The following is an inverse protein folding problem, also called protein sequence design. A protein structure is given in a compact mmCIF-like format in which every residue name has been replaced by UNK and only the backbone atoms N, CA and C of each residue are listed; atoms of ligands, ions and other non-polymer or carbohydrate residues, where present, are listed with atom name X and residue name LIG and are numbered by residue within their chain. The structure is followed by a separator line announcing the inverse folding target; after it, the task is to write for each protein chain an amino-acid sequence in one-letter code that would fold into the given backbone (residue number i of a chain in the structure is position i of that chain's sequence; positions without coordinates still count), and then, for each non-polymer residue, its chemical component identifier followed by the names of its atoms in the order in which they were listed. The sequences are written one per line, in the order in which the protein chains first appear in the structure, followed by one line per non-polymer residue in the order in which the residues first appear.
data_IF_125037622929
#
_entry.id   IF_125037622929
#
_cell.length_a   1.000
_cell.length_b   1.000
_cell.length_c   1.000
_cell.angle_alpha   90.00
_cell.angle_beta   90.00
_cell.angle_gamma   90.00
#
_symmetry.space_group_name_H-M   'P 1'
#
loop_
_entity.id
_entity.type
_entity.pdbx_description
1 polymer ?
#
# COMPACT_ATOMS: atom_id res chain seq x y z
N UNK A 1 -22.17 11.32 -16.63
CA UNK A 1 -22.13 9.67 -16.03
C UNK A 1 -22.25 9.54 -14.57
N UNK A 2 -21.88 8.89 -14.41
CA UNK A 2 -22.16 8.46 -12.99
C UNK A 2 -20.86 8.36 -12.40
N UNK A 3 -20.13 8.96 -11.12
CA UNK A 3 -19.22 8.66 -10.59
C UNK A 3 -18.77 7.39 -10.46
N UNK A 4 -17.21 6.73 -10.82
CA UNK A 4 -16.75 5.85 -10.41
C UNK A 4 -15.47 6.01 -10.22
N UNK A 5 -15.03 5.03 -9.42
CA UNK A 5 -13.63 4.75 -8.90
C UNK A 5 -13.03 3.51 -9.62
N UNK A 6 -11.36 3.89 -10.05
CA UNK A 6 -10.58 3.02 -10.43
C UNK A 6 -9.49 2.68 -9.26
N UNK A 7 -9.71 1.74 -7.92
CA UNK A 7 -9.32 1.55 -6.86
C UNK A 7 -7.58 0.52 -7.42
N UNK A 8 -6.49 0.98 -7.38
CA UNK A 8 -5.56 0.23 -7.33
C UNK A 8 -4.87 -0.08 -5.66
N UNK A 9 -4.08 -1.61 -5.37
CA UNK A 9 -3.76 -1.94 -3.88
C UNK A 9 -2.92 -2.42 -4.40
N UNK A 10 -1.70 -2.38 -3.53
CA UNK A 10 -0.30 -3.56 -3.33
C UNK A 10 0.86 -3.29 -4.39
N UNK A 11 1.37 -2.31 -4.87
CA UNK A 11 2.06 -2.26 -5.94
C UNK A 11 3.28 -3.17 -5.87
N UNK A 12 3.95 -3.01 -4.72
CA UNK A 12 5.33 -3.53 -4.21
C UNK A 12 6.28 -3.25 -5.36
N UNK A 13 6.88 -1.78 -5.94
CA UNK A 13 7.59 -1.65 -7.32
C UNK A 13 7.19 -2.68 -7.78
N UNK A 14 6.29 -3.17 -8.38
CA UNK A 14 5.93 -3.78 -9.54
C UNK A 14 6.12 -3.07 -10.38
N UNK A 15 6.66 -1.92 -11.22
CA UNK A 15 6.48 -0.81 -11.80
C UNK A 15 6.30 -1.32 -13.57
N UNK A 16 6.44 -2.31 -13.82
CA UNK A 16 6.44 -3.14 -14.90
C UNK A 16 4.49 -3.75 -15.29
N UNK A 17 3.85 -3.93 -14.18
CA UNK A 17 3.04 -4.34 -14.00
C UNK A 17 2.44 -2.97 -13.92
N UNK A 18 2.81 -1.93 -13.24
CA UNK A 18 2.15 -0.75 -12.91
C UNK A 18 1.96 -0.06 -13.90
N UNK A 19 2.77 -0.09 -15.17
CA UNK A 19 2.88 0.71 -16.77
C UNK A 19 1.81 0.11 -16.95
N UNK A 20 0.78 -1.31 -17.31
CA UNK A 20 -0.21 -1.60 -17.89
C UNK A 20 -1.49 -0.60 -17.21
N UNK A 21 -1.26 0.01 -16.18
CA UNK A 21 -2.50 0.83 -15.93
C UNK A 21 -2.95 2.24 -17.18
N UNK A 22 -1.84 2.25 -18.25
CA UNK A 22 -2.08 3.25 -19.23
C UNK A 22 -3.07 2.67 -20.21
N UNK A 23 -2.23 1.53 -20.22
CA UNK A 23 -3.41 0.61 -21.68
C UNK A 23 -4.86 0.15 -21.36
N UNK A 24 -5.10 0.54 -19.96
CA UNK A 24 -7.08 0.28 -19.64
C UNK A 24 -7.71 1.78 -20.39
N UNK A 25 -8.67 0.92 -21.14
CA UNK A 25 -9.66 2.46 -22.17
C UNK A 25 -10.37 3.04 -20.82
N UNK A 26 -10.01 2.72 -19.94
CA UNK A 26 -10.84 3.58 -18.38
C UNK A 26 -10.27 4.31 -17.82
N UNK A 27 -9.18 4.38 -18.23
CA UNK A 27 -8.13 5.20 -17.67
C UNK A 27 -8.42 7.01 -18.69
N UNK A 28 -9.13 6.48 -19.77
CA UNK A 28 -9.32 7.64 -20.82
C UNK A 28 -10.84 8.60 -20.32
N UNK A 29 -11.18 8.44 -19.44
CA UNK A 29 -12.49 9.14 -18.97
C UNK A 29 -11.73 9.69 -18.03
N UNK A 30 -11.84 11.21 -18.40
CA UNK A 30 -11.72 11.72 -17.58
C UNK A 30 -12.29 12.74 -16.14
N UNK A 31 -13.66 11.91 -16.37
CA UNK A 31 -14.34 12.08 -14.86
C UNK A 31 -14.11 10.43 -13.78
N UNK A 32 -13.28 9.61 -14.21
CA UNK A 32 -12.72 8.63 -13.85
C UNK A 32 -12.38 9.53 -11.79
N UNK A 33 -12.44 8.75 -11.15
CA UNK A 33 -11.97 9.09 -9.89
C UNK A 33 -10.81 7.94 -9.35
N UNK A 34 -9.28 7.94 -9.87
CA UNK A 34 -8.26 7.20 -9.13
C UNK A 34 -7.79 7.07 -7.67
N UNK A 35 -7.54 5.79 -7.38
CA UNK A 35 -7.85 5.74 -5.72
C UNK A 35 -6.43 4.96 -5.41
N UNK A 36 -5.13 5.40 -5.76
CA UNK A 36 -4.31 3.91 -4.80
C UNK A 36 -4.11 3.99 -3.08
N UNK A 37 -3.82 2.77 -2.57
CA UNK A 37 -4.65 2.77 -1.50
C UNK A 37 -2.92 1.92 -0.82
N UNK A 38 -1.89 2.47 -1.01
CA UNK A 38 -1.00 2.19 -0.33
C UNK A 38 -0.03 0.86 -0.64
N UNK A 39 1.22 0.53 -0.38
CA UNK A 39 2.43 -0.34 -0.64
C UNK A 39 2.84 -0.08 -2.13
N UNK A 40 3.57 0.91 -2.28
CA UNK A 40 4.02 1.44 -3.47
C UNK A 40 5.81 0.28 -3.28
N UNK A 41 6.10 0.28 -2.06
CA UNK A 41 7.69 -0.06 -1.63
C UNK A 41 7.28 -2.03 -1.99
N UNK A 42 8.84 -2.40 -1.68
CA UNK A 42 9.14 -3.49 -0.64
C UNK A 42 8.47 -4.88 -1.79
N UNK A 43 9.23 -4.60 -2.93
CA UNK A 43 9.10 -5.60 -4.06
C UNK A 43 10.12 -7.02 -3.80
N UNK A 44 9.62 -8.17 -4.06
CA UNK A 44 10.40 -9.30 -4.28
C UNK A 44 11.03 -9.46 -5.26
N UNK A 45 11.01 -9.08 -6.29
CA UNK A 45 11.95 -9.26 -7.77
C UNK A 45 12.00 -7.96 -8.48
N UNK A 46 12.86 -7.00 -7.47
CA UNK A 46 12.74 -5.65 -8.11
C UNK A 46 13.61 -5.33 -9.35
N UNK A 47 13.32 -4.83 -10.61
CA UNK A 47 14.09 -4.65 -11.71
C UNK A 47 14.92 -3.17 -11.16
N UNK A 48 16.07 -2.50 -12.28
CA UNK A 48 16.32 -1.70 -11.40
C UNK A 48 15.67 -0.71 -11.35
N UNK A 49 16.05 0.46 -10.36
CA UNK A 49 15.57 1.53 -9.96
C UNK A 49 13.91 1.76 -9.66
N UNK A 50 13.37 0.43 -9.60
CA UNK A 50 11.85 0.13 -9.92
C UNK A 50 10.83 1.04 -8.72
N UNK A 51 11.55 0.86 -7.26
CA UNK A 51 11.15 1.25 -6.26
C UNK A 51 11.04 2.69 -6.82
N UNK A 52 11.90 3.61 -7.24
CA UNK A 52 11.73 5.24 -7.71
C UNK A 52 10.72 5.37 -8.56
N UNK A 53 11.27 4.45 -9.85
CA UNK A 53 10.17 4.49 -10.91
C UNK A 53 8.63 3.99 -10.71
N UNK A 54 8.21 3.40 -9.75
CA UNK A 54 6.62 3.70 -9.12
C UNK A 54 6.44 4.44 -8.45
N UNK A 55 7.07 5.19 -7.40
CA UNK A 55 6.35 6.11 -7.21
C UNK A 55 6.47 7.64 -7.91
N UNK A 56 7.26 7.64 -8.83
CA UNK A 56 7.34 8.76 -10.06
C UNK A 56 6.60 8.71 -10.92
N UNK A 57 5.82 7.58 -11.03
CA UNK A 57 4.49 7.11 -12.05
C UNK A 57 3.34 7.27 -11.28
N UNK A 58 2.96 7.04 -9.89
CA UNK A 58 2.15 7.53 -9.12
C UNK A 58 2.10 9.07 -9.14
N UNK A 59 3.04 9.49 -8.63
CA UNK A 59 3.41 11.03 -8.43
C UNK A 59 3.04 11.97 -9.45
N UNK A 60 3.32 11.24 -10.73
CA UNK A 60 3.22 12.45 -12.26
C UNK A 60 2.05 12.18 -12.52
N UNK A 61 0.81 10.97 -12.20
CA UNK A 61 -0.16 10.46 -12.51
C UNK A 61 -0.99 11.67 -11.58
N UNK A 62 -0.87 11.62 -10.41
CA UNK A 62 -1.33 12.44 -9.64
C UNK A 62 -1.61 14.17 -9.71
N UNK A 63 -0.27 14.57 -10.40
CA UNK A 63 -0.15 16.05 -10.50
C UNK A 63 -0.20 16.09 -12.21
N UNK A 64 -0.48 15.37 -12.82
CA UNK A 64 -0.88 15.45 -14.24
C UNK A 64 -2.54 15.22 -14.32
N UNK A 65 -3.00 14.83 -13.81
CA UNK A 65 -4.57 14.32 -13.60
C UNK A 65 -5.15 14.80 -12.58
N UNK A 66 -6.65 15.18 -13.04
CA UNK A 66 -7.63 15.51 -12.26
C UNK A 66 -7.94 14.36 -11.47
N UNK A 67 -8.72 14.56 -9.79
CA UNK A 67 -9.01 13.50 -9.36
C UNK A 67 -8.18 12.00 -9.22
N UNK A 68 -6.82 12.33 -9.24
CA UNK A 68 -6.04 11.19 -8.66
C UNK A 68 -5.91 11.23 -6.74
N UNK A 69 -6.05 10.17 -6.50
CA UNK A 69 -5.67 10.23 -4.94
C UNK A 69 -5.03 8.82 -4.74
N UNK A 70 -3.69 9.30 -3.78
CA UNK A 70 -3.06 8.37 -3.14
C UNK A 70 -2.71 8.61 -1.32
N UNK A 71 -3.12 7.19 -0.97
CA UNK A 71 -2.52 7.07 0.53
C UNK A 71 -1.46 6.06 0.78
N UNK A 72 -0.89 6.20 2.18
CA UNK A 72 -0.02 5.34 2.81
C UNK A 72 -0.51 4.05 2.76
N UNK A 73 0.27 3.24 2.75
CA UNK A 73 0.58 1.39 3.02
C UNK A 73 1.54 1.17 4.35
N UNK A 74 1.40 0.30 4.79
CA UNK A 74 2.37 -0.09 6.03
C UNK A 74 4.27 -0.25 5.68
N UNK A 75 4.56 -0.55 4.11
CA UNK A 75 5.31 -0.63 3.90
C UNK A 75 6.10 1.21 3.44
N UNK A 76 4.99 1.81 3.04
CA UNK A 76 5.52 3.19 2.78
C UNK A 76 5.92 4.07 4.46
N UNK A 77 4.95 3.98 5.11
CA UNK A 77 4.80 4.69 6.49
C UNK A 77 6.36 4.74 7.17
N UNK A 78 7.31 3.39 7.61
CA UNK A 78 8.90 3.93 7.52
C UNK A 78 9.76 4.59 7.45
N UNK A 79 9.33 4.93 5.99
CA UNK A 79 10.36 5.63 5.28
C UNK A 79 10.26 7.16 5.09
N UNK A 80 8.80 7.34 5.25
CA UNK A 80 8.10 8.46 5.34
C UNK A 80 8.62 8.98 6.82
N UNK A 81 8.36 8.75 8.16
CA UNK A 81 9.12 8.82 9.67
C UNK A 81 10.81 8.83 9.61
N UNK A 82 11.22 8.19 8.46
CA UNK A 82 12.88 8.55 8.53
C UNK A 82 13.02 9.76 7.71
N UNK A 83 12.29 10.24 6.79
CA UNK A 83 12.26 11.26 6.00
C UNK A 83 11.97 12.49 6.77
N UNK A 84 10.78 12.67 7.54
CA UNK A 84 10.23 13.42 8.70
C UNK A 84 11.34 13.61 9.71
N UNK A 85 12.43 12.84 10.10
CA UNK A 85 13.13 12.87 11.10
C UNK A 85 12.86 12.80 12.23
N UNK A 86 11.71 11.89 12.36
CA UNK A 86 10.73 10.92 13.68
C UNK A 86 11.98 10.81 14.38
N UNK A 87 11.79 11.11 15.61
CA UNK A 87 12.96 10.87 16.73
C UNK A 87 12.91 8.70 16.87
N UNK A 88 13.92 8.10 16.92
CA UNK A 88 13.86 7.12 17.13
C UNK A 88 13.97 6.57 18.72
N UNK A 89 12.24 6.94 19.08
CA UNK A 89 12.04 6.18 20.43
C UNK A 89 12.01 4.73 19.66
N UNK A 90 11.37 3.87 21.05
CA UNK A 90 11.35 2.33 21.02
C UNK A 90 10.02 2.05 19.87
N UNK A 91 8.93 3.02 19.58
CA UNK A 91 7.97 2.48 18.45
C UNK A 91 8.56 2.81 16.94
N UNK A 92 9.26 3.94 16.84
CA UNK A 92 9.74 4.12 15.51
C UNK A 92 10.98 3.22 15.84
N UNK A 93 11.48 2.92 16.26
CA UNK A 93 12.45 1.70 16.31
C UNK A 93 12.01 0.25 15.99
N UNK A 94 10.95 0.58 16.17
CA UNK A 94 10.62 -1.35 16.26
C UNK A 94 9.46 -1.09 14.88
N UNK A 95 9.08 -0.38 14.14
CA UNK A 95 8.81 -0.21 12.80
C UNK A 95 9.88 -0.23 11.86
N UNK A 96 10.83 0.88 12.03
CA UNK A 96 12.01 0.56 10.98
C UNK A 96 12.84 -0.20 11.04
N UNK A 97 13.08 -0.99 12.10
CA UNK A 97 13.64 -2.50 12.61
C UNK A 97 12.60 -4.07 11.60
N UNK A 98 11.39 -3.53 11.51
CA UNK A 98 10.53 -4.43 11.38
C UNK A 98 10.65 -4.79 9.59
N UNK A 99 10.50 -2.97 9.21
CA UNK A 99 10.68 -3.20 7.84
C UNK A 99 11.55 -3.18 6.98
N UNK A 100 12.94 -2.64 7.48
CA UNK A 100 14.61 -3.25 6.97
C UNK A 100 14.32 -4.88 7.21
N UNK A 101 13.75 -5.43 8.33
CA UNK A 101 14.70 -7.02 8.50
C UNK A 101 13.56 -7.86 8.09
N UNK A 102 12.56 -7.51 8.18
CA UNK A 102 11.22 -8.92 8.01
C UNK A 102 10.19 -8.11 7.13
N UNK A 103 10.45 -7.07 6.54
CA UNK A 103 8.88 -7.17 5.29
C UNK A 103 9.47 -6.38 4.42
N UNK A 104 10.67 -6.25 4.20
CA UNK A 104 10.95 -5.98 2.48
C UNK A 104 12.24 -4.71 2.21
N UNK A 105 11.97 -3.62 3.42
CA UNK A 105 12.43 -2.34 3.56
C UNK A 105 13.95 -2.62 2.73
N UNK A 106 14.81 -3.90 3.84
CA UNK A 106 16.10 -4.15 2.69
C UNK A 106 16.01 -4.59 1.43
N UNK A 107 15.31 -4.47 0.52
CA UNK A 107 14.81 -4.63 -0.45
C UNK A 107 14.95 -3.19 -1.64
N UNK A 108 14.31 -2.72 -0.81
CA UNK A 108 14.14 -1.40 -1.09
C UNK A 108 15.08 -0.43 -1.17
N UNK A 109 15.53 -0.44 0.01
CA UNK A 109 16.93 0.14 -0.15
C UNK A 109 18.03 0.21 -0.41
N UNK A 110 18.16 -1.06 -0.58
CA UNK A 110 19.30 -1.84 -2.03
C UNK A 110 18.47 -1.25 -3.53
N UNK A 111 17.66 -1.42 -3.52
CA UNK A 111 17.15 -1.09 -5.27
C UNK A 111 17.50 0.43 -5.07
N UNK A 112 17.28 1.43 -4.24
CA UNK A 112 17.43 2.88 -4.69
C UNK A 112 18.99 3.17 -4.38
N UNK A 113 19.84 2.52 -3.45
CA UNK A 113 20.81 2.59 -3.65
C UNK A 113 21.56 1.22 -3.50
N UNK A 114 22.48 0.94 -4.71
CA UNK A 114 22.59 -0.62 -4.79
C UNK A 114 24.08 -0.82 -3.64
N UNK A 115 24.53 -0.04 -3.55
CA UNK A 115 25.54 0.19 -2.36
C UNK A 115 25.04 -0.14 -0.75
N UNK A 116 23.65 0.01 -0.40
CA UNK A 116 23.25 0.37 0.77
C UNK A 116 23.88 -1.28 1.47
N UNK A 117 23.75 -1.98 1.05
CA UNK A 117 23.83 -3.49 1.46
C UNK A 117 25.27 -3.95 1.92
N UNK A 118 26.16 -3.11 0.90
CA UNK A 118 27.49 -3.89 1.16
C UNK A 118 27.58 -2.74 1.74
N UNK A 119 27.77 -1.63 2.14
CA UNK A 119 28.06 -0.30 2.85
C UNK A 119 27.73 -0.31 4.46
N UNK A 120 26.56 -0.89 4.62
CA UNK A 120 25.87 -1.25 6.21
C UNK A 120 25.81 -3.03 6.60
N UNK A 121 26.81 -3.65 6.21
CA UNK A 121 26.93 -4.85 6.44
C UNK A 121 27.46 -5.48 7.68
N UNK A 122 28.11 -4.45 8.12
CA UNK A 122 28.88 -4.69 10.12
C UNK A 122 27.66 -4.16 10.84
N UNK A 123 26.56 -2.86 9.94
CA UNK A 123 25.35 -2.80 10.55
C UNK A 123 24.26 -3.62 11.26
N UNK A 124 24.09 -4.32 9.81
CA UNK A 124 23.31 -5.23 9.30
C UNK A 124 23.27 -6.53 10.38
N UNK A 125 24.59 -7.15 10.35
CA UNK A 125 25.07 -8.15 10.92
C UNK A 125 24.37 -8.66 12.41
N UNK A 126 24.39 -7.03 13.00
CA UNK A 126 24.20 -6.66 14.81
C UNK A 126 23.30 -5.62 14.61
N UNK A 127 22.11 -5.88 14.65
CA UNK A 127 21.01 -4.66 14.43
C UNK A 127 20.53 -4.56 15.88
N UNK A 128 21.62 -3.96 16.38
CA UNK A 128 21.20 -3.28 18.04
C UNK A 128 20.95 -1.43 17.82
N UNK A 129 20.32 -0.93 18.74
CA UNK A 129 19.53 0.35 19.01
C UNK A 129 20.53 1.37 18.33
N UNK A 130 22.39 1.37 18.64
CA UNK A 130 23.18 2.16 18.07
C UNK A 130 23.47 1.79 16.43
N UNK A 131 23.42 0.58 15.79
CA UNK A 131 23.49 0.25 14.71
C UNK A 131 22.37 0.72 14.17
N UNK A 132 21.26 0.63 13.96
CA UNK A 132 20.09 0.90 13.53
C UNK A 132 19.94 2.63 13.66
N UNK A 133 20.14 3.27 14.77
CA UNK A 133 20.43 4.98 14.79
C UNK A 133 21.26 4.99 13.30
N UNK A 134 22.61 4.65 13.35
CA UNK A 134 23.93 4.69 12.19
C UNK A 134 22.89 4.42 10.88
N UNK A 135 21.95 3.55 10.61
CA UNK A 135 21.18 3.09 9.51
C UNK A 135 20.49 4.36 9.16
N UNK A 136 19.83 4.80 10.03
CA UNK A 136 18.34 5.43 9.91
C UNK A 136 19.60 6.94 9.35
N UNK A 137 20.63 7.09 9.65
CA UNK A 137 21.28 8.41 9.14
C UNK A 137 21.72 8.50 8.16
N UNK A 138 22.35 6.89 7.75
CA UNK A 138 22.90 6.46 6.10
C UNK A 138 21.76 6.68 5.26
N UNK A 139 20.28 6.44 5.72
CA UNK A 139 18.88 6.24 4.71
C UNK A 139 18.40 7.69 4.32
N UNK A 140 18.62 8.74 5.36
CA UNK A 140 18.52 10.07 5.36
C UNK A 140 19.73 10.61 4.11
N UNK A 141 21.35 10.54 4.43
CA UNK A 141 21.71 10.87 3.46
C UNK A 141 21.96 10.16 2.35
N UNK A 142 21.50 8.95 2.12
CA UNK A 142 22.45 8.44 0.66
C UNK A 142 20.89 7.68 -0.28
N UNK A 143 19.91 8.03 0.68
CA UNK A 143 18.88 7.25 -0.09
C UNK A 143 17.40 8.62 -0.44
N UNK A 144 17.70 9.36 1.06
CA UNK A 144 16.13 9.88 1.19
C UNK A 144 16.59 11.53 0.41
N UNK A 145 18.11 12.36 0.80
CA UNK A 145 18.07 13.57 0.44
C UNK A 145 18.93 13.44 -1.19
N UNK A 146 19.14 12.39 -1.74
CA UNK A 146 18.83 12.56 -3.28
C UNK A 146 17.76 11.81 -4.21
N UNK A 147 16.88 11.66 -3.24
CA UNK A 147 15.49 11.85 -3.57
C UNK A 147 14.50 12.12 -2.93
N UNK A 148 14.84 13.46 -2.82
CA UNK A 148 14.25 14.45 -1.79
C UNK A 148 12.76 14.43 -2.41
N UNK A 149 12.50 15.35 -3.48
CA UNK A 149 11.31 15.63 -3.98
C UNK A 149 10.29 14.36 -4.28
N UNK A 150 10.79 13.14 -4.45
CA UNK A 150 9.82 12.12 -4.40
C UNK A 150 9.19 11.47 -2.90
N UNK A 151 10.15 11.75 -1.94
CA UNK A 151 9.60 11.82 -0.36
C UNK A 151 9.11 12.66 0.18
N UNK A 152 9.08 13.43 -0.22
CA UNK A 152 8.03 14.97 0.60
C UNK A 152 6.96 14.75 -0.17
N UNK A 153 6.56 14.39 -1.77
CA UNK A 153 5.54 14.09 -2.17
C UNK A 153 4.41 12.78 -1.20
N UNK A 154 6.13 11.99 -1.07
CA UNK A 154 4.99 10.79 -0.28
C UNK A 154 5.12 11.15 1.37
N UNK A 155 5.70 11.92 1.63
CA UNK A 155 5.09 12.26 3.12
C UNK A 155 4.02 13.36 3.40
N UNK A 156 3.01 13.53 2.40
CA UNK A 156 1.96 14.36 2.16
C UNK A 156 1.33 13.52 2.35
N UNK A 157 1.24 12.09 1.83
CA UNK A 157 0.01 11.37 1.36
C UNK A 157 -1.14 10.97 2.53
N UNK A 158 -2.43 11.04 2.35
CA UNK A 158 -2.73 10.89 3.89
C UNK A 158 -2.79 9.27 4.19
N UNK A 159 -3.71 8.65 5.17
CA UNK A 159 -3.81 6.94 5.54
C UNK A 159 -5.06 7.11 5.23
N UNK A 160 -5.64 7.70 4.82
CA UNK A 160 -7.32 7.32 4.10
C UNK A 160 -8.00 8.11 3.33
N UNK A 161 -8.87 8.19 2.51
CA UNK A 161 -10.15 8.88 2.06
C UNK A 161 -11.06 8.65 2.39
N UNK A 162 -12.26 9.33 2.14
CA UNK A 162 -13.71 9.44 2.35
C UNK A 162 -14.43 10.35 1.05
N UNK A 163 -15.06 9.37 0.20
CA UNK A 163 -15.86 10.11 -0.45
C UNK A 163 -17.77 9.48 -0.30
N UNK A 164 -18.44 10.64 -0.25
CA UNK A 164 -19.64 9.88 -0.05
C UNK A 164 -20.28 9.28 1.29
N UNK A 165 -20.41 7.62 0.84
CA UNK A 165 -20.56 6.14 1.31
C UNK A 165 -19.16 5.50 0.97
N UNK A 166 -18.50 5.60 0.70
CA UNK A 166 -16.68 5.44 0.05
C UNK A 166 -15.84 5.50 1.19
N UNK A 167 -15.15 4.44 1.57
CA UNK A 167 -14.23 4.68 2.71
C UNK A 167 -13.27 4.16 1.75
N UNK A 168 -12.12 4.61 1.62
CA UNK A 168 -10.49 3.95 1.39
C UNK A 168 -9.49 4.04 2.46
N UNK A 169 -9.18 2.80 2.87
CA UNK A 169 -7.84 2.72 3.73
C UNK A 169 -6.75 1.66 3.80
N UNK A 170 -6.01 1.17 3.52
CA UNK A 170 -4.77 0.54 3.36
C UNK A 170 -4.67 -0.55 3.62
N UNK A 171 -5.20 -1.23 5.27
CA UNK A 171 -5.27 -2.54 5.89
C UNK A 171 -6.95 -2.63 6.29
N UNK A 172 -8.22 -1.76 5.82
CA UNK A 172 -8.83 -1.42 6.52
C UNK A 172 -9.52 -0.46 7.93
N UNK A 173 -10.37 -0.78 8.83
CA UNK A 173 -10.86 0.06 9.57
C UNK A 173 -10.92 -0.74 11.01
N UNK A 174 -10.72 -0.18 12.29
CA UNK A 174 -11.29 -0.28 13.31
C UNK A 174 -12.36 0.05 13.91
N UNK A 175 -13.20 -0.96 13.59
CA UNK A 175 -15.00 -0.60 13.21
C UNK A 175 -15.76 -0.51 14.41
N UNK A 176 -15.21 0.02 15.75
CA UNK A 176 -15.56 0.14 16.94
C UNK A 176 -15.47 1.65 17.04
N UNK A 177 -14.48 1.95 16.50
CA UNK A 177 -13.83 3.55 16.72
C UNK A 177 -14.35 4.43 15.61
N UNK A 178 -14.70 6.08 15.22
CA UNK A 178 -14.98 7.20 14.53
C UNK A 178 -13.61 7.00 13.76
N UNK A 179 -13.94 7.36 12.71
CA UNK A 179 -12.70 7.65 10.98
C UNK A 179 -11.52 8.31 11.69
N UNK A 180 -11.68 9.57 12.36
CA UNK A 180 -10.86 10.82 12.90
C UNK A 180 -10.26 9.69 14.38
N UNK A 181 -10.61 9.26 15.00
CA UNK A 181 -10.06 8.21 15.87
C UNK A 181 -9.44 6.95 15.53
N UNK A 182 -8.81 6.82 14.42
CA UNK A 182 -8.02 5.71 13.41
C UNK A 182 -6.74 5.91 13.68
N UNK A 183 -5.98 5.02 14.52
CA UNK A 183 -4.54 5.09 14.71
C UNK A 183 -3.93 5.14 12.84
N UNK A 184 -2.68 5.32 13.00
CA UNK A 184 -2.09 4.63 11.78
C UNK A 184 -1.83 2.82 11.61
N UNK A 185 -1.22 2.58 12.97
CA UNK A 185 -2.00 0.89 13.19
C UNK A 185 -2.87 0.46 12.69
N UNK A 186 -4.13 1.24 12.95
CA UNK A 186 -6.08 0.47 12.54
C UNK A 186 -5.51 0.94 11.17
N UNK A 187 -5.32 1.36 10.64
CA UNK A 187 -5.39 1.46 8.77
C UNK A 187 -4.38 1.33 8.11
N UNK A 188 -3.23 0.80 8.54
CA UNK A 188 -2.29 0.17 8.08
C UNK A 188 -1.86 -1.06 8.03
N UNK A 189 -2.15 -1.60 9.39
CA UNK A 189 -2.18 -3.14 9.75
C UNK A 189 -2.86 -3.69 10.08
N UNK A 190 -4.12 -3.31 9.97
CA UNK A 190 -5.36 -4.16 10.66
C UNK A 190 -5.60 -5.60 9.62
N UNK A 191 -6.11 -6.76 9.98
CA UNK A 191 -6.36 -7.91 9.68
C UNK A 191 -7.42 -8.37 10.11
N UNK A 192 -7.25 -9.68 11.49
CA UNK A 192 -8.63 -10.41 11.50
C UNK A 192 -9.53 -9.56 11.95
N UNK A 193 -9.61 -8.44 12.77
CA UNK A 193 -10.98 -7.52 13.55
C UNK A 193 -11.19 -7.01 12.52
N UNK A 194 -10.54 -6.43 11.28
CA UNK A 194 -11.66 -6.11 9.73
C UNK A 194 -11.78 -7.48 9.66
N UNK A 195 -11.21 -8.56 8.93
CA UNK A 195 -12.31 -9.22 8.25
C UNK A 195 -13.28 -9.85 9.21
N UNK A 196 -13.38 -10.03 10.33
CA UNK A 196 -14.04 -11.04 11.33
C UNK A 196 -14.16 -10.54 12.88
N UNK A 197 -14.92 -9.18 12.02
CA UNK A 197 -15.04 -8.31 13.79
C UNK A 197 -16.25 -9.29 14.67
N UNK A 198 -16.83 -10.39 14.65
CA UNK A 198 -17.83 -11.22 15.26
C UNK A 198 -16.92 -11.84 16.08
N UNK A 199 -15.72 -12.32 15.54
CA UNK A 199 -14.94 -13.31 16.01
C UNK A 199 -13.75 -12.49 17.26
N UNK A 200 -13.95 -10.99 17.11
CA UNK A 200 -13.38 -10.48 18.23
C UNK A 200 -14.13 -10.04 18.87
N UNK A 201 -15.52 -10.00 18.87
CA UNK A 201 -16.38 -9.36 19.87
C UNK A 201 -16.39 -7.48 19.21
N UNK A 202 -16.25 -7.37 18.09
CA UNK A 202 -16.16 -5.74 17.63
C UNK A 202 -17.59 -5.83 17.15
N UNK A 203 -18.14 -4.57 17.74
CA UNK A 203 -19.73 -4.14 17.63
C UNK A 203 -19.23 -3.05 16.45
N UNK A 204 -19.41 -3.00 15.07
CA UNK A 204 -19.33 -2.11 14.43
C UNK A 204 -20.32 -0.70 15.12
N UNK A 205 -19.66 0.45 15.03
CA UNK A 205 -20.50 1.88 15.17
C UNK A 205 -21.40 1.81 13.97
N UNK A 206 -22.82 2.32 14.31
CA UNK A 206 -23.98 2.73 13.65
C UNK A 206 -23.56 3.38 12.45
N UNK A 207 -22.00 4.33 12.78
CA UNK A 207 -21.89 5.41 11.61
C UNK A 207 -21.48 4.31 9.93
N UNK A 208 -20.74 3.13 10.42
CA UNK A 208 -20.33 2.41 9.18
C UNK A 208 -21.44 1.09 8.46
N UNK A 209 -22.41 1.35 8.80
CA UNK A 209 -23.66 0.55 8.35
C UNK A 209 -24.03 0.65 6.98
N UNK A 210 -23.87 2.08 6.47
CA UNK A 210 -24.08 2.20 4.64
C UNK A 210 -23.02 2.89 4.59
N UNK A 211 -21.81 2.30 4.87
CA UNK A 211 -20.46 2.68 4.33
C UNK A 211 -20.20 1.19 3.05
N UNK A 212 -19.10 1.22 2.57
CA UNK A 212 -18.60 0.48 1.59
C UNK A 212 -17.43 1.15 2.08
N UNK A 213 -16.38 -0.08 2.33
CA UNK A 213 -14.87 0.39 2.66
C UNK A 213 -13.79 -0.63 1.81
N UNK A 214 -13.09 -0.30 0.77
CA UNK A 214 -12.20 -0.70 0.01
C UNK A 214 -10.90 -0.61 0.53
N UNK A 215 -10.22 -1.93 0.84
CA UNK A 215 -8.86 -2.11 1.55
C UNK A 215 -8.03 -3.60 1.01
N UNK A 216 -6.76 -2.86 1.17
CA UNK A 216 -5.56 -4.09 0.57
C UNK A 216 -5.07 -4.95 1.62
N UNK A 217 -3.55 -4.68 1.60
CA UNK A 217 -3.37 -5.22 2.37
C UNK A 217 -2.98 -6.66 3.01
N UNK A 218 -3.98 -7.45 2.70
CA UNK A 218 -3.43 -8.81 2.68
C UNK A 218 -4.20 -9.68 1.23
N UNK A 219 -3.13 -10.04 0.89
CA UNK A 219 -3.49 -11.29 -0.21
C UNK A 219 -4.50 -11.95 -0.43
N UNK A 220 -5.89 -11.49 -1.06
CA UNK A 220 -6.52 -12.31 -0.81
C UNK A 220 -6.68 -14.26 -1.15
N UNK A 221 -5.74 -14.42 -1.75
CA UNK A 221 -5.51 -15.71 -1.82
C UNK A 221 -4.68 -16.74 -0.72
N UNK A 222 -4.59 -15.81 0.30
CA UNK A 222 -4.56 -16.11 1.69
C UNK A 222 -5.28 -16.53 2.55
N UNK A 223 -6.48 -15.73 2.20
CA UNK A 223 -7.15 -15.92 3.45
C UNK A 223 -8.53 -17.13 2.81
N UNK A 224 -9.09 -17.69 4.16
CA UNK A 224 -9.51 -18.87 4.15
C UNK A 224 -10.61 -18.89 3.29
N UNK A 225 -11.69 -17.68 3.34
CA UNK A 225 -12.50 -17.45 2.35
C UNK A 225 -12.24 -16.43 1.54
N UNK A 226 -11.12 -16.39 0.91
CA UNK A 226 -10.43 -15.67 -0.48
C UNK A 226 -10.41 -16.81 -1.56
N UNK A 227 -10.06 -16.32 -2.76
CA UNK A 227 -9.70 -17.21 -3.86
C UNK A 227 -8.63 -17.38 -4.39
N UNK A 228 -8.22 -17.97 -4.92
CA UNK A 228 -6.54 -18.76 -5.32
C UNK A 228 -6.53 -17.98 -6.48
N UNK A 229 -7.35 -17.17 -7.09
CA UNK A 229 -6.88 -16.34 -8.67
C UNK A 229 -6.47 -14.42 -7.86
N UNK A 230 -6.94 -14.25 -6.89
CA UNK A 230 -6.33 -12.84 -6.74
C UNK A 230 -7.73 -11.67 -6.82
N UNK A 231 -8.74 -12.21 -7.10
CA UNK A 231 -10.09 -11.30 -7.58
C UNK A 231 -10.40 -11.13 -5.93
N UNK A 232 -10.55 -9.71 -6.19
CA UNK A 232 -11.51 -9.18 -5.22
C UNK A 232 -12.37 -9.49 -4.10
N UNK A 233 -12.48 -9.48 -3.04
CA UNK A 233 -13.61 -10.49 -2.05
C UNK A 233 -14.47 -9.44 -1.73
N UNK A 234 -15.69 -9.37 -1.24
CA UNK A 234 -16.40 -8.59 -0.79
C UNK A 234 -16.84 -9.37 0.44
N UNK A 235 -16.91 -8.56 1.52
CA UNK A 235 -17.40 -8.98 2.94
C UNK A 235 -18.62 -8.37 3.00
N UNK A 236 -19.78 -9.21 4.16
CA UNK A 236 -20.77 -8.53 3.61
C UNK A 236 -21.00 -7.78 5.46
N UNK A 237 -19.79 -7.97 6.19
CA UNK A 237 -20.50 -7.37 7.42
C UNK A 237 -19.00 -6.80 7.84
N UNK A 238 -18.17 -6.05 8.05
CA UNK A 238 -19.22 -4.49 7.22
C UNK A 238 -18.76 -4.76 5.99
N UNK A 239 -19.75 -4.11 5.06
CA UNK A 239 -19.77 -4.00 3.27
C UNK A 239 -18.19 -3.34 3.08
N UNK A 240 -17.37 -4.80 2.82
CA UNK A 240 -16.03 -4.20 2.53
C UNK A 240 -15.44 -5.11 0.77
N UNK A 241 -14.37 -4.47 0.57
CA UNK A 241 -14.23 -4.82 -0.39
C UNK A 241 -12.44 -4.89 -0.27
N UNK A 242 -11.77 -6.79 -0.17
CA UNK A 242 -10.54 -6.63 -0.35
C UNK A 242 -9.86 -7.04 -1.85
N UNK A 243 -9.06 -5.98 -1.81
CA UNK A 243 -8.13 -6.09 -3.34
C UNK A 243 -6.91 -6.11 -3.70
N UNK A 244 -6.18 -6.87 -2.59
CA UNK A 244 -5.20 -7.24 -2.56
C UNK A 244 -4.73 -8.58 -3.50
N UNK A 245 -4.20 -8.37 -4.60
CA UNK A 245 -4.08 -9.28 -5.89
C UNK A 245 -2.52 -10.22 -5.17
N UNK A 246 -2.06 -9.81 -4.58
CA UNK A 246 -0.82 -10.75 -3.79
C UNK A 246 0.48 -10.49 -4.35
N UNK A 247 0.44 -9.01 -5.52
CA UNK A 247 1.94 -8.74 -6.03
C UNK A 247 2.97 -8.68 -5.72
N UNK A 248 2.98 -8.88 -4.08
CA UNK A 248 4.69 -9.15 -3.41
C UNK A 248 3.81 -10.55 -2.77
N UNK A 249 3.29 -11.37 -3.39
CA UNK A 249 3.78 -12.80 -2.36
C UNK A 249 4.61 -13.57 -3.18
N UNK A 250 5.41 -14.34 -1.75
CA UNK A 250 6.12 -15.20 -1.88
C UNK A 250 5.75 -16.42 -1.75
N UNK A 251 4.56 -16.92 -1.99
CA UNK A 251 3.78 -18.21 -2.18
C UNK A 251 4.31 -18.55 -3.99
N UNK A 252 4.77 -19.58 -4.40
CA UNK A 252 4.75 -19.82 -6.01
C UNK A 252 3.09 -20.04 -5.99
N UNK A 253 2.13 -18.90 -6.19
CA UNK A 253 0.69 -18.35 -6.56
C UNK A 253 0.92 -17.92 -8.02
N UNK A 254 0.67 -19.11 -8.96
CA UNK A 254 0.82 -18.35 -10.43
C UNK A 254 -0.20 -17.28 -10.94
N UNK A 255 -0.24 -16.66 -9.51
CA UNK A 255 -1.32 -15.39 -9.96
C UNK A 255 -0.49 -14.18 -8.91
N UNK A 256 0.24 -13.58 -9.24
CA UNK A 256 0.83 -12.68 -8.79
C UNK A 256 0.48 -11.44 -9.39
N UNK A 257 -0.67 -10.29 -9.14
CA UNK A 257 -0.64 -9.19 -9.92
C UNK A 257 -0.84 -7.91 -9.04
N UNK A 258 -1.32 -7.13 -9.67
CA UNK A 258 -2.12 -5.78 -9.13
C UNK A 258 -3.08 -5.77 -9.66
N UNK A 259 -4.09 -5.53 -8.35
CA UNK A 259 -6.08 -5.51 -8.95
C UNK A 259 -5.52 -4.46 -9.19
N UNK A 260 -6.59 -3.45 -10.61
CA UNK A 260 -6.62 -2.36 -10.61
C UNK A 260 -8.68 -2.45 -10.37
N UNK A 261 -9.19 -2.07 -9.77
CA UNK A 261 -10.74 -2.55 -9.78
C UNK A 261 -11.87 -1.27 -9.59
N UNK A 262 -12.49 -1.56 -10.20
CA UNK A 262 -13.64 -0.28 -11.17
C UNK A 262 -14.88 -0.52 -9.84
N UNK A 263 -15.21 0.52 -8.80
CA UNK A 263 -16.66 1.15 -8.53
C UNK A 263 -17.10 1.75 -8.79
N UNK A 264 -18.52 1.37 -8.62
CA UNK A 264 -19.72 2.29 -8.62
C UNK A 264 -19.31 2.98 -7.08
N UNK A 265 -20.02 4.76 -7.51
CA UNK A 265 -20.27 5.48 -6.08
C UNK A 265 -20.81 4.56 -4.95
N UNK A 266 -21.38 3.99 -5.07
CA UNK A 266 -22.07 2.76 -4.30
C UNK A 266 -21.08 2.33 -3.45
N UNK A 267 -19.93 1.77 -4.17
CA UNK A 267 -18.97 0.66 -3.56
C UNK A 267 -19.40 -0.87 -4.75
N UNK A 268 -20.26 -1.00 -5.80
CA UNK A 268 -20.18 -2.15 -5.92
C UNK A 268 -19.22 -2.21 -7.43
N UNK A 269 -18.80 -3.46 -7.43
CA UNK A 269 -17.69 -3.78 -8.10
C UNK A 269 -18.20 -3.98 -9.51
N UNK A 270 -17.50 -3.34 -10.07
CA UNK A 270 -18.28 -3.16 -11.57
C UNK A 270 -16.80 -4.39 -12.65
N UNK A 271 -15.79 -4.00 -12.17
CA UNK A 271 -14.93 -5.17 -13.09
C UNK A 271 -13.71 -4.93 -12.40
N UNK A 272 -12.87 -5.87 -12.58
CA UNK A 272 -11.42 -6.10 -11.99
C UNK A 272 -10.23 -6.50 -13.29
N UNK A 273 -9.36 -5.00 -13.32
CA UNK A 273 -7.98 -5.47 -14.41
C UNK A 273 -7.05 -6.31 -12.92
N UNK A 274 -6.26 -7.11 -14.06
CA UNK A 274 -5.35 -7.70 -13.26
C UNK A 274 -4.08 -7.37 -14.22
N UNK A 275 -3.21 -6.42 -13.53
CA UNK A 275 -1.95 -6.01 -14.04
C UNK A 275 -0.94 -6.87 -13.46
N UNK A 276 -0.07 -7.65 -14.62
CA UNK A 276 0.94 -8.46 -14.66
C UNK A 276 1.97 -8.25 -15.22
N UNK A 277 2.80 -8.30 -14.95
CA UNK A 277 4.10 -8.08 -15.72
C UNK A 277 4.75 -9.30 -16.73
N UNK A 278 4.02 -10.24 -16.23
CA UNK A 278 4.01 -11.86 -17.47
C UNK A 278 2.88 -11.50 -18.31
N UNK A 279 3.01 -11.80 -19.61
CA UNK A 279 2.28 -12.09 -20.54
C UNK A 279 1.20 -13.56 -19.82
N UNK A 280 -0.02 -13.39 -19.72
CA UNK A 280 -0.56 -14.29 -19.55
C UNK A 280 -0.60 -15.46 -20.69
N UNK A 281 -0.03 -16.19 -20.85
CA UNK A 281 -0.34 -17.51 -21.79
C UNK A 281 -1.47 -18.07 -21.97
#
# INVERSE_FOLDING_TARGET
MSKRYLVIADIHANYQALQKLTDLEVINDEDLTIVFIGDYLDGLTLTENATIKTLEFVKDLQENRKNVYVLLGNHDTPIVKIFKNEKLNKRIYNQVFNWIFHIGGLSTLNNIDNKFKENNLHLLSDPNYKNLQTIYQYIRSNVIKPNYEIFEWLSKQPLYLKFDNLIFSHAGLKLNKYLKDQTEMDLTWNRDEFFSPKLYNIIPLPYYKDKTIIAGHTPVQTLSFGNTTGEPVNLINPNSWLIDGGSNSKKEINTTHINASLFTKQGQLIENFKLSSKEQK
#
